data_IF_452651476044
#
_entry.id   IF_452651476044
#
_cell.length_a   1.000
_cell.length_b   1.000
_cell.length_c   1.000
_cell.angle_alpha   90.00
_cell.angle_beta   90.00
_cell.angle_gamma   90.00
#
_symmetry.space_group_name_H-M   'P 1'
#
loop_
_entity.id
_entity.type
_entity.pdbx_description
1 polymer ?
#
# COMPACT_ATOMS: atom_id res chain seq x y z
N UNK A 1 39.11 16.92 32.96
CA UNK A 1 37.66 16.80 32.77
C UNK A 1 37.12 17.71 31.44
N UNK A 2 36.16 17.44 30.55
CA UNK A 2 36.05 17.97 29.79
C UNK A 2 34.35 17.76 29.48
N UNK A 3 34.16 19.14 29.85
CA UNK A 3 32.71 19.38 30.31
C UNK A 3 31.79 20.19 28.73
N UNK A 4 31.43 18.79 27.99
CA UNK A 4 30.48 18.79 26.91
C UNK A 4 29.18 19.10 27.38
N UNK A 5 28.79 19.96 26.64
CA UNK A 5 27.39 20.72 27.15
C UNK A 5 26.59 18.85 26.91
N UNK A 6 25.56 18.29 27.72
CA UNK A 6 24.38 17.59 27.37
C UNK A 6 23.50 18.15 26.53
N UNK A 7 23.35 17.82 25.31
CA UNK A 7 22.40 18.45 24.36
C UNK A 7 21.08 18.18 25.13
N UNK A 8 20.23 18.98 25.45
CA UNK A 8 18.63 18.84 25.74
C UNK A 8 18.36 18.10 25.26
N UNK A 9 17.88 17.01 25.45
CA UNK A 9 16.80 16.16 24.53
C UNK A 9 16.04 16.60 24.41
N UNK A 10 15.34 16.84 23.14
CA UNK A 10 14.30 16.80 22.67
C UNK A 10 14.16 16.73 21.27
N UNK A 11 14.44 15.49 20.98
CA UNK A 11 13.84 14.78 19.43
C UNK A 11 12.58 14.63 19.36
N UNK A 12 11.94 15.62 19.59
CA UNK A 12 10.29 15.43 19.76
C UNK A 12 9.70 15.82 18.19
N UNK A 13 10.55 14.17 17.24
CA UNK A 13 10.26 14.74 15.91
C UNK A 13 8.71 15.05 15.98
N UNK A 14 9.05 16.84 14.88
CA UNK A 14 7.65 17.54 14.27
C UNK A 14 6.85 16.30 13.48
N UNK A 15 7.14 15.25 12.94
CA UNK A 15 6.14 14.50 13.00
C UNK A 15 4.70 14.29 13.60
N UNK A 16 3.76 15.02 12.78
CA UNK A 16 2.47 14.98 13.23
C UNK A 16 2.09 13.51 13.12
N UNK A 17 1.32 12.53 13.97
CA UNK A 17 1.81 11.20 14.03
C UNK A 17 -0.02 11.05 13.27
N UNK A 18 -0.66 11.87 13.21
CA UNK A 18 -1.81 11.97 12.54
C UNK A 18 -1.28 12.16 10.97
N UNK A 19 -0.49 12.92 10.79
CA UNK A 19 -0.46 13.18 9.00
C UNK A 19 0.23 12.12 8.55
N UNK A 20 1.06 11.14 8.89
CA UNK A 20 1.53 9.57 8.86
C UNK A 20 0.33 8.82 8.99
N UNK A 21 -0.32 8.54 9.97
CA UNK A 21 -1.74 8.12 9.77
C UNK A 21 -2.87 8.32 8.69
N UNK A 22 -2.89 9.33 8.31
CA UNK A 22 -3.86 9.84 6.58
C UNK A 22 -3.39 9.68 5.71
N UNK A 23 -1.73 9.57 5.48
CA UNK A 23 -0.87 9.40 4.31
C UNK A 23 -1.11 7.73 4.52
N UNK A 24 -0.66 6.90 5.37
CA UNK A 24 -1.35 5.03 4.94
C UNK A 24 -2.65 4.96 4.92
N UNK A 25 -3.59 5.30 4.98
CA UNK A 25 -5.12 5.30 5.08
C UNK A 25 -5.62 5.70 3.38
N UNK A 26 -4.59 6.84 3.08
CA UNK A 26 -5.04 7.12 1.94
C UNK A 26 -4.10 5.93 0.98
N UNK A 27 -3.49 5.80 1.15
CA UNK A 27 -2.54 4.48 0.63
C UNK A 27 -3.29 3.08 0.46
N UNK A 28 -3.67 2.66 1.88
CA UNK A 28 -4.47 1.53 1.60
C UNK A 28 -5.93 2.08 0.70
N UNK A 29 -6.75 3.15 0.60
CA UNK A 29 -7.48 3.22 0.14
C UNK A 29 -7.47 3.24 -1.36
N UNK A 30 -5.56 3.96 -1.95
CA UNK A 30 -5.56 3.96 -3.06
C UNK A 30 -5.28 2.36 -3.65
N UNK A 31 -4.54 1.42 -2.88
CA UNK A 31 -4.33 0.18 -3.13
C UNK A 31 -5.62 -0.85 -3.21
N UNK A 32 -6.93 -0.65 -2.42
CA UNK A 32 -7.88 -1.03 -2.67
C UNK A 32 -8.69 -0.89 -3.48
N UNK A 33 -8.67 0.71 -4.64
CA UNK A 33 -9.50 1.11 -5.72
C UNK A 33 -8.68 0.67 -6.89
N UNK A 34 -7.41 0.85 -6.92
CA UNK A 34 -6.59 0.95 -7.98
C UNK A 34 -6.33 -0.39 -8.29
N UNK A 35 -6.51 -1.34 -7.78
CA UNK A 35 -5.84 -2.94 -7.80
C UNK A 35 -7.00 -3.48 -8.42
N UNK A 36 -7.99 -3.48 -7.80
CA UNK A 36 -9.22 -3.81 -8.71
C UNK A 36 -9.77 -3.21 -9.64
N UNK A 37 -9.99 -2.08 -9.79
CA UNK A 37 -9.91 -1.41 -11.17
C UNK A 37 -8.84 -1.89 -12.50
N UNK A 38 -7.68 -2.08 -12.20
CA UNK A 38 -6.83 -2.07 -13.11
C UNK A 38 -6.66 -3.38 -13.24
N UNK A 39 -7.29 -4.30 -12.65
CA UNK A 39 -7.69 -5.67 -12.74
C UNK A 39 -8.59 -5.93 -13.82
N UNK A 40 -9.74 -5.34 -13.43
CA UNK A 40 -10.60 -5.77 -14.15
C UNK A 40 -10.87 -4.99 -15.82
N UNK A 41 -9.96 -3.75 -15.19
CA UNK A 41 -9.72 -3.30 -16.86
C UNK A 41 -9.15 -4.36 -17.92
N UNK A 42 -7.73 -4.91 -17.56
CA UNK A 42 -6.94 -5.93 -17.98
C UNK A 42 -8.06 -6.96 -18.12
N UNK A 43 -8.68 -7.36 -17.65
CA UNK A 43 -9.90 -8.29 -18.21
C UNK A 43 -10.16 -8.07 -19.05
N UNK A 44 -11.12 -7.14 -19.31
CA UNK A 44 -11.52 -6.39 -19.99
C UNK A 44 -11.02 -6.49 -21.51
N UNK A 45 -9.93 -5.51 -21.39
CA UNK A 45 -8.81 -5.25 -22.71
C UNK A 45 -8.20 -6.55 -23.25
N UNK A 46 -8.01 -7.47 -22.76
CA UNK A 46 -7.63 -8.82 -23.11
C UNK A 46 -8.16 -9.56 -23.76
N UNK A 47 -9.77 -9.57 -23.96
CA UNK A 47 -10.44 -9.83 -24.76
C UNK A 47 -10.65 -9.07 -26.17
N UNK A 48 -9.95 -7.87 -26.31
CA UNK A 48 -10.07 -6.96 -27.13
C UNK A 48 -8.76 -6.33 -28.06
N UNK A 49 -7.91 -7.39 -27.15
CA UNK A 49 -6.45 -7.91 -27.98
C UNK A 49 -5.55 -6.80 -27.78
N UNK A 50 -5.16 -5.24 -27.39
CA UNK A 50 -4.37 -4.20 -27.21
C UNK A 50 -4.59 -3.71 -25.84
N UNK A 51 -3.34 -3.86 -25.27
CA UNK A 51 -2.79 -3.22 -23.39
C UNK A 51 -3.45 -3.81 -22.63
N UNK A 52 -3.74 -5.39 -22.58
CA UNK A 52 -3.95 -5.77 -21.46
C UNK A 52 -2.80 -5.60 -19.77
N UNK A 53 -1.65 -5.87 -20.61
CA UNK A 53 -0.49 -6.04 -19.98
C UNK A 53 -0.29 -4.98 -19.46
N UNK A 54 -0.47 -3.58 -19.45
CA UNK A 54 -0.22 -2.07 -18.97
C UNK A 54 -1.37 -2.19 -17.75
N UNK A 55 -2.46 -2.90 -18.02
CA UNK A 55 -3.84 -2.87 -16.53
C UNK A 55 -3.21 -3.42 -15.68
N UNK A 56 -2.37 -4.80 -16.24
CA UNK A 56 -2.03 -5.70 -15.19
C UNK A 56 -1.09 -5.18 -14.18
N UNK A 57 -0.25 -4.75 -14.54
CA UNK A 57 0.94 -3.82 -14.51
C UNK A 57 0.93 -2.97 -13.13
N UNK A 58 -0.31 -1.91 -14.20
CA UNK A 58 -0.98 -1.11 -12.81
C UNK A 58 -1.74 -1.51 -11.56
N UNK A 59 -2.17 -2.92 -12.28
CA UNK A 59 -3.23 -3.53 -10.46
C UNK A 59 -1.74 -4.11 -10.06
N UNK A 60 -0.72 -4.43 -10.72
CA UNK A 60 -0.20 -5.06 -9.77
C UNK A 60 0.56 -4.15 -8.48
N UNK A 61 0.77 -3.08 -9.47
CA UNK A 61 2.14 -2.23 -8.97
C UNK A 61 1.25 -1.20 -7.40
N UNK A 62 0.05 -1.33 -8.11
CA UNK A 62 -1.39 -0.85 -6.74
C UNK A 62 -1.54 -1.89 -5.86
N UNK A 63 -1.54 -3.04 -5.79
CA UNK A 63 -1.71 -3.82 -5.08
C UNK A 63 -0.70 -4.57 -4.36
N UNK A 64 0.67 -4.75 -4.77
CA UNK A 64 1.85 -4.79 -4.02
C UNK A 64 2.41 -3.83 -3.39
N UNK A 65 2.57 -3.16 -4.42
CA UNK A 65 3.78 -1.80 -4.62
C UNK A 65 3.24 -0.71 -3.46
N UNK A 66 2.22 -0.32 -3.34
CA UNK A 66 1.49 0.59 -2.01
C UNK A 66 1.35 -0.09 -0.84
N UNK A 67 1.21 -1.13 -0.52
CA UNK A 67 1.35 -1.71 0.71
C UNK A 67 2.69 -1.53 0.80
N UNK A 68 3.59 -2.41 0.16
CA UNK A 68 5.05 -1.75 0.90
C UNK A 68 5.31 -0.42 1.08
N UNK A 69 5.20 0.30 0.30
CA UNK A 69 4.91 1.54 0.27
C UNK A 69 4.84 2.44 1.95
N UNK A 70 3.87 1.73 2.33
CA UNK A 70 2.80 2.03 3.23
C UNK A 70 3.08 1.85 4.54
N UNK A 71 3.38 0.33 4.42
CA UNK A 71 5.19 -0.42 5.55
C UNK A 71 5.94 0.37 5.95
N UNK A 72 6.76 0.73 4.90
CA UNK A 72 7.85 1.51 4.96
C UNK A 72 7.94 2.82 5.51
N UNK A 73 6.77 3.51 5.03
CA UNK A 73 6.50 5.14 5.63
C UNK A 73 6.15 4.49 6.60
N UNK A 74 5.67 4.01 7.56
CA UNK A 74 5.10 3.73 8.98
C UNK A 74 6.37 3.10 9.50
N UNK A 75 7.12 2.10 8.85
CA UNK A 75 8.39 1.71 9.89
C UNK A 75 9.31 2.86 10.25
N UNK A 76 9.43 4.02 9.09
CA UNK A 76 10.07 5.30 9.68
C UNK A 76 9.05 6.29 10.26
N UNK A 77 8.31 6.16 10.67
CA UNK A 77 7.69 6.58 11.37
C UNK A 77 7.87 6.04 13.35
N UNK A 78 8.47 4.95 12.80
CA UNK A 78 7.89 4.01 14.37
C UNK A 78 6.73 3.80 14.37
N UNK A 79 5.54 3.14 13.79
CA UNK A 79 4.70 2.83 14.03
C UNK A 79 4.32 1.70 13.38
N UNK A 80 4.86 0.66 13.95
CA UNK A 80 5.03 -1.15 13.66
C UNK A 80 3.65 -1.57 13.49
N UNK A 81 2.56 -1.16 14.39
CA UNK A 81 1.25 -1.42 13.83
C UNK A 81 0.91 -1.39 12.95
N UNK A 82 0.95 0.17 12.46
CA UNK A 82 0.64 0.21 11.11
C UNK A 82 1.07 0.23 9.64
N UNK A 83 2.85 -0.54 10.23
CA UNK A 83 3.47 -1.40 9.24
C UNK A 83 3.14 -2.97 8.92
N UNK A 84 2.37 -3.23 10.15
CA UNK A 84 2.01 -4.72 9.58
C UNK A 84 0.60 -4.58 9.51
N UNK A 85 -0.22 -3.87 9.32
CA UNK A 85 -1.59 -3.55 8.74
C UNK A 85 -1.33 -3.27 7.07
N UNK A 86 -0.65 -2.31 6.91
CA UNK A 86 0.11 -2.34 5.52
C UNK A 86 0.50 -3.66 4.68
N UNK A 87 1.41 -4.88 5.29
CA UNK A 87 2.02 -5.50 5.19
C UNK A 87 0.61 -6.54 4.55
N UNK A 88 -0.41 -6.89 6.09
CA UNK A 88 -1.44 -7.87 6.15
C UNK A 88 -2.61 -7.20 4.21
N UNK A 89 -2.46 -5.91 4.05
CA UNK A 89 -3.12 -5.50 2.91
C UNK A 89 -2.57 -6.86 1.32
N UNK A 90 -1.81 -7.34 1.26
CA UNK A 90 -0.59 -7.75 0.73
C UNK A 90 -1.60 -9.28 0.51
N UNK A 91 -2.54 -9.55 1.19
CA UNK A 91 -3.30 -10.75 1.34
C UNK A 91 -4.82 -10.18 0.12
N UNK A 92 -5.25 -9.13 0.47
CA UNK A 92 -6.39 -8.49 -0.11
C UNK A 92 -6.27 -9.20 -1.72
N UNK A 93 -5.38 -9.08 -2.48
CA UNK A 93 -5.19 -9.59 -4.47
C UNK A 93 -5.68 -10.45 -4.49
N UNK A 94 -4.80 -11.54 -3.73
CA UNK A 94 -5.24 -12.62 -3.69
C UNK A 94 -6.70 -13.22 -3.82
N UNK A 95 -7.37 -12.73 -2.38
CA UNK A 95 -8.72 -12.72 -2.18
C UNK A 95 -9.32 -12.64 -2.88
N UNK A 96 -9.02 -11.17 -3.75
CA UNK A 96 -10.19 -10.57 -4.95
C UNK A 96 -10.21 -11.60 -6.43
N UNK A 97 -8.72 -12.08 -6.30
CA UNK A 97 -8.58 -12.86 -7.77
C UNK A 97 -9.36 -14.41 -7.95
N UNK A 98 -9.00 -14.83 -6.61
CA UNK A 98 -9.81 -16.10 -6.58
C UNK A 98 -11.20 -15.69 -6.25
N UNK A 99 -11.84 -14.64 -6.12
CA UNK A 99 -13.25 -14.37 -5.80
C UNK A 99 -14.05 -13.84 -7.00
N UNK A 100 -13.19 -13.41 -7.57
CA UNK A 100 -13.38 -12.87 -9.42
C UNK A 100 -13.79 -14.11 -10.46
N UNK A 101 -12.59 -15.10 -10.32
CA UNK A 101 -12.57 -16.52 -11.20
C UNK A 101 -13.58 -17.95 -10.80
N UNK A 102 -14.25 -17.54 -9.60
CA UNK A 102 -14.63 -18.32 -8.76
C UNK A 102 -15.98 -17.45 -9.45
N UNK A 103 -16.69 -16.07 -9.24
CA UNK A 103 -17.85 -16.05 -9.53
C UNK A 103 -17.93 -15.90 -11.20
N UNK A 104 -16.93 -15.80 -11.91
CA UNK A 104 -16.84 -16.64 -13.82
C UNK A 104 -17.10 -17.81 -13.92
N UNK A 105 -16.79 -19.00 -13.01
CA UNK A 105 -17.49 -20.24 -13.24
C UNK A 105 -18.41 -20.67 -13.03
N UNK A 106 -19.39 -19.78 -12.25
CA UNK A 106 -21.12 -20.05 -11.38
C UNK A 106 -21.84 -19.37 -13.07
#
# INVERSE_FOLDING_TARGET
>A
MSDRPSAPGNGRNTRHPTGIRVVIALLALLCLVLGPAGYLRGLSVQAHADSAAEWFTLAFGAAVGIPLLAAAVATVAGDRRAALWSLALLAWPVVFVVAIHLAQAL
#
